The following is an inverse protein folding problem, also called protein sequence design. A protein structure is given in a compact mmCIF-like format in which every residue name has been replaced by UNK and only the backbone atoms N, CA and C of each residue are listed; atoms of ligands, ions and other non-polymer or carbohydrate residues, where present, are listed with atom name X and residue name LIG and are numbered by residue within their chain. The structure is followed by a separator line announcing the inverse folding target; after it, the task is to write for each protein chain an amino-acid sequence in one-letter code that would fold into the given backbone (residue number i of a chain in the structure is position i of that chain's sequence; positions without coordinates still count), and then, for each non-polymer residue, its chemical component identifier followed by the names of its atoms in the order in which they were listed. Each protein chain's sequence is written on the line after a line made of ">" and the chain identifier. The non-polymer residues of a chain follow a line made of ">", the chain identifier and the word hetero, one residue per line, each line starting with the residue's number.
data_IF_309157237847
#
_entry.id   IF_309157237847
#
_cell.length_a   1.000
_cell.length_b   1.000
_cell.length_c   1.000
_cell.angle_alpha   90.00
_cell.angle_beta   90.00
_cell.angle_gamma   90.00
#
_symmetry.space_group_name_H-M   'P 1'
#
loop_
_entity.id
_entity.type
_entity.pdbx_description
1 polymer ?
#
# COMPACT_ATOMS: atom_id res chain seq x y z
N UNK A 1 -8.80 5.57 3.32
CA UNK A 1 -8.33 4.06 2.07
C UNK A 1 -8.14 5.10 0.73
N UNK A 2 -7.06 4.88 -0.81
CA UNK A 2 -7.63 5.25 -1.62
C UNK A 2 -7.21 4.52 -2.81
N UNK A 3 -7.85 4.88 -3.66
CA UNK A 3 -8.23 3.95 -5.05
C UNK A 3 -7.36 4.61 -6.14
N UNK A 4 -6.35 4.41 -7.09
CA UNK A 4 -5.79 4.92 -7.99
C UNK A 4 -7.08 4.61 -9.37
N UNK A 5 -6.17 4.64 -10.47
CA UNK A 5 -6.82 4.28 -11.95
C UNK A 5 -6.94 2.76 -11.57
N UNK A 6 -8.07 2.17 -12.43
CA UNK A 6 -8.56 0.87 -12.83
C UNK A 6 -8.45 -0.02 -11.81
N UNK A 7 -8.48 0.24 -10.29
CA UNK A 7 -8.99 -0.47 -9.31
C UNK A 7 -10.55 -0.69 -9.22
N UNK A 8 -10.58 -1.72 -9.10
CA UNK A 8 -12.32 -2.44 -8.99
C UNK A 8 -12.99 -1.55 -7.77
N UNK A 9 -14.03 -1.20 -8.46
CA UNK A 9 -15.10 -0.57 -6.89
C UNK A 9 -15.11 -1.22 -6.08
N UNK A 10 -15.02 -0.50 -4.74
CA UNK A 10 -15.09 -1.06 -3.21
C UNK A 10 -16.10 -1.50 -2.93
N UNK A 11 -17.07 -1.01 -3.59
CA UNK A 11 -18.29 -1.44 -3.18
C UNK A 11 -19.19 -2.48 -4.32
N UNK A 12 -18.44 -3.17 -4.78
CA UNK A 12 -19.23 -3.89 -5.45
C UNK A 12 -19.56 -5.21 -4.83
N UNK A 13 -20.43 -6.60 -5.00
CA UNK A 13 -21.01 -7.43 -4.48
C UNK A 13 -19.73 -7.43 -3.84
N UNK A 14 -19.16 -8.49 -4.57
CA UNK A 14 -18.22 -9.32 -4.08
C UNK A 14 -17.33 -8.81 -3.10
N UNK A 15 -16.64 -7.66 -3.34
CA UNK A 15 -15.68 -6.98 -2.16
C UNK A 15 -16.51 -6.44 -1.21
N UNK A 16 -17.62 -6.07 -0.95
CA UNK A 16 -18.63 -6.14 0.36
C UNK A 16 -18.61 -7.73 1.14
N UNK A 17 -19.07 -8.93 0.23
CA UNK A 17 -19.40 -9.93 0.94
C UNK A 17 -17.70 -10.46 1.34
N UNK A 18 -16.71 -10.29 0.64
CA UNK A 18 -15.40 -10.82 1.58
C UNK A 18 -14.77 -10.06 2.39
N UNK A 19 -15.30 -8.67 2.17
CA UNK A 19 -14.96 -8.02 3.75
C UNK A 19 -15.45 -8.11 4.67
N UNK A 20 -16.65 -8.75 4.82
CA UNK A 20 -17.30 -9.21 5.62
C UNK A 20 -18.33 -7.87 5.90
N UNK A 21 -18.30 -6.48 5.32
CA UNK A 21 -18.77 -5.67 5.30
C UNK A 21 -17.78 -4.30 5.89
N UNK A 22 -16.85 -4.32 6.36
CA UNK A 22 -15.94 -3.80 6.55
C UNK A 22 -15.84 -2.62 5.68
N UNK A 23 -15.66 -3.01 4.48
CA UNK A 23 -15.54 -1.74 3.29
C UNK A 23 -16.48 -1.02 3.45
N UNK A 24 -17.91 -1.32 4.12
CA UNK A 24 -18.74 -0.13 4.42
C UNK A 24 -18.43 0.64 5.38
N UNK A 25 -17.27 0.68 6.52
CA UNK A 25 -17.04 1.03 7.32
C UNK A 25 -15.87 2.02 6.74
N UNK A 26 -14.91 1.86 6.50
CA UNK A 26 -13.44 2.67 6.27
C UNK A 26 -13.99 3.46 5.06
N UNK A 27 -13.17 4.79 5.53
CA UNK A 27 -13.21 6.11 4.29
C UNK A 27 -12.99 5.86 3.11
N UNK A 28 -13.14 6.01 2.13
CA UNK A 28 -12.05 5.65 1.01
C UNK A 28 -12.37 6.92 -0.30
N UNK A 29 -11.60 7.25 -1.18
CA UNK A 29 -11.62 8.01 -2.00
C UNK A 29 -10.94 7.33 -3.52
N UNK A 30 -11.57 7.96 -4.33
CA UNK A 30 -10.62 7.57 -6.04
C UNK A 30 -10.63 8.96 -6.44
N UNK A 31 -8.83 8.64 -6.60
CA UNK A 31 -8.50 9.44 -7.49
C UNK A 31 -8.14 9.48 -8.98
N UNK A 32 -8.14 10.21 -9.59
CA UNK A 32 -8.16 10.49 -11.44
C UNK A 32 -6.94 11.01 -11.79
N UNK A 33 -5.85 11.57 -11.27
CA UNK A 33 -4.79 11.78 -11.67
C UNK A 33 -3.26 11.28 -10.98
N UNK A 34 -3.41 9.79 -10.95
CA UNK A 34 -2.49 8.82 -9.99
C UNK A 34 -1.39 8.92 -11.21
N UNK A 35 0.07 8.73 -10.56
CA UNK A 35 -0.29 9.09 -9.15
C UNK A 35 0.15 10.44 -8.57
N UNK A 36 -0.32 11.31 -9.57
CA UNK A 36 0.72 12.63 -8.96
C UNK A 36 -0.59 13.12 -8.04
N UNK A 37 -1.97 12.67 -7.80
CA UNK A 37 -2.81 12.78 -6.39
C UNK A 37 -1.86 12.41 -4.80
N UNK A 38 -0.66 11.80 -5.02
CA UNK A 38 -0.26 11.32 -4.10
C UNK A 38 0.27 12.54 -3.66
N UNK A 39 0.88 13.38 -4.24
CA UNK A 39 0.82 14.74 -3.98
C UNK A 39 0.88 15.42 -2.70
N UNK A 40 -0.58 15.47 -2.47
CA UNK A 40 -1.65 16.01 -1.67
C UNK A 40 -1.34 14.74 -0.18
N UNK A 41 -1.25 14.22 -0.68
CA UNK A 41 -1.06 13.26 0.91
C UNK A 41 0.53 13.45 1.49
N UNK A 42 1.62 13.66 0.67
CA UNK A 42 2.75 14.23 1.22
C UNK A 42 2.33 15.77 1.82
N UNK A 43 1.68 16.72 1.20
CA UNK A 43 1.55 17.95 1.31
C UNK A 43 1.25 17.90 3.17
N UNK A 44 0.49 17.25 3.59
CA UNK A 44 -0.37 16.78 4.38
C UNK A 44 0.34 15.41 5.69
N UNK A 45 1.60 15.82 5.32
CA UNK A 45 2.97 14.87 6.08
C UNK A 45 3.00 13.82 6.37
N UNK A 46 1.93 12.64 5.24
CA UNK A 46 2.62 11.67 5.18
C UNK A 46 3.59 11.27 4.27
N UNK A 47 4.49 10.22 5.24
CA UNK A 47 5.29 9.58 4.26
C UNK A 47 4.92 8.00 3.40
N UNK A 48 5.39 8.33 2.49
CA UNK A 48 4.74 7.50 1.26
C UNK A 48 5.73 6.40 1.14
N UNK A 49 5.31 5.24 1.09
CA UNK A 49 5.98 3.90 1.00
C UNK A 49 5.28 2.87 0.18
N UNK A 50 5.74 2.78 -1.28
CA UNK A 50 5.73 1.46 -1.65
C UNK A 50 6.34 0.44 -2.01
N UNK A 51 5.17 -0.96 -1.50
CA UNK A 51 5.64 -1.85 -1.30
C UNK A 51 6.11 -2.73 -2.52
N UNK A 52 7.49 -3.33 -2.80
CA UNK A 52 8.16 -3.71 -3.96
C UNK A 52 8.57 -5.47 -3.35
N UNK A 53 8.36 -6.48 -3.97
CA UNK A 53 9.43 -7.37 -3.57
C UNK A 53 10.69 -7.48 -3.97
N UNK A 54 11.69 -6.30 -4.84
CA UNK A 54 12.85 -6.04 -5.12
C UNK A 54 13.93 -6.50 -3.63
N UNK A 55 14.86 -7.40 -4.20
CA UNK A 55 15.77 -7.31 -2.77
C UNK A 55 16.30 -6.01 -2.59
N UNK A 56 16.68 -5.23 -3.42
CA UNK A 56 17.55 -3.69 -3.44
C UNK A 56 16.58 -2.65 -2.24
N UNK A 57 15.32 -3.34 -2.07
CA UNK A 57 14.55 -2.17 -1.61
C UNK A 57 14.82 -2.33 -0.14
N UNK A 58 14.52 -1.37 1.10
CA UNK A 58 14.75 -1.32 1.90
C UNK A 58 13.83 -2.49 2.76
N UNK A 59 14.20 -2.93 4.39
CA UNK A 59 13.19 -3.51 4.82
C UNK A 59 11.99 -3.14 5.29
N UNK A 60 10.38 -3.16 5.59
CA UNK A 60 9.46 -2.35 5.66
C UNK A 60 10.03 -1.70 7.21
N UNK A 61 10.22 -2.74 8.35
CA UNK A 61 10.92 -2.01 9.24
C UNK A 61 11.37 -0.74 9.62
N UNK A 62 12.48 -0.60 8.66
CA UNK A 62 13.26 0.19 8.27
C UNK A 62 12.54 1.43 7.70
N UNK A 63 11.69 1.36 6.77
CA UNK A 63 11.31 2.36 6.58
C UNK A 63 9.74 2.92 6.96
N UNK A 64 9.24 2.40 7.94
CA UNK A 64 8.30 2.75 8.27
C UNK A 64 8.54 3.74 9.90
N UNK A 65 9.27 4.75 9.60
CA UNK A 65 9.54 5.79 10.83
C UNK A 65 8.63 7.11 10.89
N UNK A 66 7.67 7.23 9.89
CA UNK A 66 6.84 8.85 9.91
C UNK A 66 5.52 8.20 11.26
N UNK A 67 5.35 9.70 11.76
CA UNK A 67 3.99 9.65 12.13
C UNK A 67 2.96 9.25 11.20
N UNK A 68 2.88 9.49 10.12
CA UNK A 68 1.78 9.29 9.42
C UNK A 68 2.77 8.82 8.19
N UNK A 69 2.12 7.44 8.08
CA UNK A 69 2.60 6.72 7.12
C UNK A 69 1.07 6.37 5.74
N UNK A 70 1.37 5.95 4.79
CA UNK A 70 1.03 5.97 3.60
C UNK A 70 1.25 4.96 3.09
N UNK A 71 1.12 3.43 2.63
CA UNK A 71 1.20 2.31 2.16
C UNK A 71 0.87 2.13 0.41
N UNK A 72 1.77 2.40 -0.50
CA UNK A 72 1.25 1.88 -1.62
C UNK A 72 1.08 0.11 -2.25
N UNK A 73 0.32 -0.18 -2.51
CA UNK A 73 0.29 -1.71 -2.78
C UNK A 73 -0.02 -1.39 -4.10
N UNK A 74 0.75 -2.54 -4.82
CA UNK A 74 0.12 -2.97 -6.20
C UNK A 74 -0.97 -4.05 -6.36
N UNK A 75 -0.90 -3.98 -8.10
CA UNK A 75 -1.99 -5.29 -8.20
C UNK A 75 -1.39 -6.32 -8.33
N UNK A 76 -1.78 -7.41 -8.15
CA UNK A 76 -1.27 -8.77 -8.10
C UNK A 76 -0.89 -9.23 -9.92
N UNK A 77 0.78 -9.55 -9.65
CA UNK A 77 1.17 -10.36 -10.91
C UNK A 77 1.99 -9.25 -11.31
N UNK A 78 1.59 -7.88 -11.98
CA UNK A 78 2.79 -6.57 -12.21
C UNK A 78 2.94 -5.68 -10.90
N UNK A 79 2.46 -5.72 -9.89
CA UNK A 79 3.04 -4.95 -9.04
C UNK A 79 2.13 -3.60 -9.27
N UNK A 80 3.38 -2.82 -8.75
CA UNK A 80 3.44 -1.29 -8.67
C UNK A 80 4.20 -0.75 -9.98
N UNK A 81 3.99 0.16 -10.99
CA UNK A 81 4.75 0.54 -11.89
C UNK A 81 5.51 1.61 -11.42
N UNK A 82 6.81 1.30 -12.25
CA UNK A 82 8.40 2.36 -11.81
C UNK A 82 7.67 3.47 -11.56
N UNK A 83 6.99 4.27 -12.56
CA UNK A 83 6.04 6.00 -12.22
C UNK A 83 5.32 5.98 -11.30
N UNK A 84 4.67 5.35 -10.56
CA UNK A 84 3.81 5.30 -9.45
C UNK A 84 5.29 5.11 -8.17
N UNK A 85 6.21 4.13 -8.00
CA UNK A 85 6.84 4.00 -7.15
C UNK A 85 8.36 5.34 -7.11
N UNK A 86 8.27 6.37 -7.85
CA UNK A 86 8.67 7.27 -8.02
C UNK A 86 8.06 8.18 -7.08
N UNK A 87 7.25 8.18 -6.99
CA UNK A 87 5.80 9.26 -6.10
C UNK A 87 6.03 9.32 -5.22
N UNK A 88 6.82 7.59 -4.48
CA UNK A 88 6.95 7.57 -2.79
C UNK A 88 8.24 8.05 -2.58
N UNK A 89 8.17 8.04 -1.19
CA UNK A 89 9.36 8.66 -0.61
C UNK A 89 10.52 7.59 -0.30
N UNK A 90 10.08 6.74 -0.22
CA UNK A 90 10.66 5.02 -0.20
C UNK A 90 10.25 3.68 -0.46
N UNK A 91 11.10 3.11 -1.24
CA UNK A 91 10.37 1.42 -1.17
C UNK A 91 11.07 0.90 -0.65
N UNK A 92 10.35 -0.02 -0.05
CA UNK A 92 10.09 -1.27 0.95
C UNK A 92 9.79 -2.64 0.62
N UNK A 93 10.33 -3.22 0.57
CA UNK A 93 10.21 -4.99 0.80
C UNK A 93 9.61 -5.63 2.80
N UNK A 94 8.70 -6.39 2.56
CA UNK A 94 8.76 -7.27 3.58
C UNK A 94 9.73 -8.65 3.41
N UNK A 95 10.46 -8.79 4.41
CA UNK A 95 11.57 -10.21 3.80
C UNK A 95 10.77 -11.51 3.65
N UNK A 96 11.48 -12.11 3.32
CA UNK A 96 11.11 -13.30 2.85
C UNK A 96 11.69 -14.59 2.83
N UNK A 97 12.12 -15.47 2.69
CA UNK A 97 12.43 -17.01 1.97
C UNK A 97 12.88 -16.34 0.65
N UNK A 98 14.42 -16.65 0.54
CA UNK A 98 14.97 -16.77 -0.46
C UNK A 98 14.12 -17.36 -1.53
N UNK A 99 13.59 -17.22 -2.95
CA UNK A 99 12.94 -17.64 -3.79
C UNK A 99 12.08 -17.91 -3.64
N UNK A 100 11.11 -17.23 -2.95
CA UNK A 100 10.12 -16.51 -2.17
C UNK A 100 9.67 -15.79 -3.61
N UNK A 101 8.18 -15.65 -4.50
CA UNK A 101 8.01 -14.77 -4.71
C UNK A 101 7.03 -13.47 -4.04
N UNK A 102 6.59 -12.05 -4.66
CA UNK A 102 5.57 -11.78 -3.85
C UNK A 102 4.25 -12.56 -3.66
N UNK A 103 4.08 -11.65 -2.34
CA UNK A 103 3.21 -12.02 -1.90
C UNK A 103 1.68 -11.82 -2.66
N UNK A 104 0.23 -12.09 -2.06
CA UNK A 104 -1.08 -11.82 -2.08
C UNK A 104 -0.91 -10.05 -1.78
N UNK A 105 -1.56 -9.09 -2.30
CA UNK A 105 -1.89 -7.95 -1.74
C UNK A 105 -2.44 -7.77 -0.51
N UNK A 106 -3.63 -8.19 -0.31
CA UNK A 106 -4.30 -8.79 1.61
C UNK A 106 -3.07 -8.58 2.02
N UNK A 107 -2.77 -9.88 1.94
CA UNK A 107 -1.71 -10.38 2.69
C UNK A 107 -0.52 -9.70 3.28
N UNK A 108 0.02 -8.92 2.21
CA UNK A 108 1.08 -7.80 2.89
C UNK A 108 0.99 -6.78 2.88
N UNK A 109 -0.95 -6.06 2.76
CA UNK A 109 -1.06 -5.02 3.60
C UNK A 109 -1.56 -5.29 5.55
N UNK A 110 -1.75 -6.34 5.40
CA UNK A 110 -2.32 -7.14 6.91
C UNK A 110 -0.52 -7.08 7.46
N UNK A 111 0.30 -7.70 6.73
CA UNK A 111 1.64 -7.90 7.73
C UNK A 111 2.20 -6.40 7.69
N UNK A 112 2.23 -5.14 7.13
CA UNK A 112 2.20 -3.81 7.46
C UNK A 112 1.55 -3.21 8.23
N UNK A 113 0.00 -3.37 7.89
CA UNK A 113 -0.46 -2.82 9.37
C UNK A 113 -0.18 -3.20 10.65
N UNK A 114 0.35 -4.73 10.80
CA UNK A 114 0.81 -5.18 12.40
C UNK A 114 2.17 -4.67 12.54
N UNK A 115 3.07 -4.40 11.51
CA UNK A 115 4.45 -4.17 11.79
C UNK A 115 3.89 -2.58 12.38
N UNK A 116 3.36 -1.96 11.90
CA UNK A 116 2.74 -0.67 12.21
C UNK A 116 2.13 -0.56 13.23
N UNK A 117 1.29 -1.09 14.02
CA UNK A 117 1.34 -1.22 15.52
C UNK A 117 1.96 -1.96 15.86
N UNK A 118 3.06 -2.89 16.16
CA UNK A 118 3.61 -3.37 16.82
C UNK A 118 5.03 -2.41 17.08
N UNK A 119 5.16 -1.67 16.01
CA UNK A 119 6.19 -0.18 16.54
C UNK A 119 5.64 0.54 17.30
N UNK A 120 4.56 0.98 17.55
CA UNK A 120 3.83 1.61 18.77
C UNK A 120 3.50 3.10 18.04
N UNK A 121 3.94 3.07 16.68
CA UNK A 121 2.78 4.35 16.06
C UNK A 121 1.83 4.35 15.32
#
# INVERSE_FOLDING_TARGET
>A
MVFGKGCADPLYRRAVRVSMGHVLRVPFAHVTKWPHDLEALRERGFQLISLTPNPEAVTLAEAMTGEKVALLLGAEGPGLTEHAMRATDIRARIPMAPGTDSLNVATAAAMAFYERVRTGR
#
